data_IF_729715501148
#
_entry.id   IF_729715501148
#
_cell.length_a   1.000
_cell.length_b   1.000
_cell.length_c   1.000
_cell.angle_alpha   90.00
_cell.angle_beta   90.00
_cell.angle_gamma   90.00
#
_symmetry.space_group_name_H-M   'P 1'
#
loop_
_entity.id
_entity.type
_entity.pdbx_description
1 polymer ?
#
# COMPACT_ATOMS: atom_id res chain seq x y z
N UNK A 1 -12.33 -29.56 6.05
CA UNK A 1 -13.57 -29.16 5.73
C UNK A 1 -13.35 -28.14 5.05
N UNK A 2 -13.78 -28.04 3.54
CA UNK A 2 -13.16 -27.34 2.43
C UNK A 2 -14.39 -26.01 2.72
N UNK A 3 -13.28 -25.22 3.03
CA UNK A 3 -13.70 -23.32 3.18
C UNK A 3 -14.56 -22.94 1.04
N UNK A 4 -15.70 -22.58 1.17
CA UNK A 4 -15.77 -22.37 -0.13
C UNK A 4 -15.53 -21.20 -0.39
N UNK A 5 -14.22 -21.06 -0.68
CA UNK A 5 -13.60 -19.77 -1.27
C UNK A 5 -12.50 -19.75 -1.99
N UNK A 6 -12.01 -19.19 -2.89
CA UNK A 6 -10.79 -19.43 -3.89
C UNK A 6 -9.73 -18.98 -3.03
N UNK A 7 -8.60 -19.45 -3.46
CA UNK A 7 -7.19 -19.37 -2.64
C UNK A 7 -6.84 -17.69 -2.98
N UNK A 8 -7.12 -17.45 -3.85
CA UNK A 8 -7.37 -15.69 -3.96
C UNK A 8 -8.10 -14.97 -3.19
N UNK A 9 -9.27 -15.50 -2.86
CA UNK A 9 -10.14 -14.54 -1.21
C UNK A 9 -9.57 -14.76 -0.32
N UNK A 10 -9.03 -15.89 0.27
CA UNK A 10 -8.20 -16.00 0.78
C UNK A 10 -6.38 -15.35 1.84
N UNK A 11 -6.02 -15.55 0.39
CA UNK A 11 -5.18 -14.77 0.50
C UNK A 11 -5.13 -13.24 0.43
N UNK A 12 -5.80 -12.67 -0.07
CA UNK A 12 -6.53 -11.38 0.08
C UNK A 12 -6.81 -11.22 1.35
N UNK A 13 -7.76 -11.79 2.32
CA UNK A 13 -8.03 -11.69 3.25
C UNK A 13 -7.02 -11.52 4.30
N UNK A 14 -5.62 -12.47 4.33
CA UNK A 14 -4.71 -12.56 5.12
C UNK A 14 -3.80 -11.65 4.62
N UNK A 15 -3.88 -11.08 3.13
CA UNK A 15 -2.98 -9.32 2.76
C UNK A 15 -3.41 -8.11 3.79
N UNK A 16 -3.64 -7.94 5.29
CA UNK A 16 -4.32 -6.64 5.95
C UNK A 16 -3.82 -5.65 5.51
N UNK A 17 -5.01 -5.76 4.11
CA UNK A 17 -5.69 -4.67 3.71
C UNK A 17 -7.05 -4.30 3.83
N UNK A 18 -7.92 -5.24 4.55
CA UNK A 18 -9.36 -4.86 5.18
C UNK A 18 -9.88 -6.09 5.96
N UNK A 19 -10.49 -5.92 7.03
CA UNK A 19 -11.15 -7.09 8.24
C UNK A 19 -11.83 -7.73 6.86
N UNK A 20 -11.44 -9.69 7.06
CA UNK A 20 -12.16 -10.21 6.33
C UNK A 20 -13.35 -10.14 7.16
N UNK A 21 -14.70 -10.95 6.32
CA UNK A 21 -15.92 -11.05 6.89
C UNK A 21 -15.35 -12.17 7.99
N UNK A 22 -16.32 -12.07 9.11
CA UNK A 22 -16.81 -13.45 10.08
C UNK A 22 -16.94 -14.45 9.44
N UNK A 23 -18.16 -14.28 8.84
CA UNK A 23 -18.11 -16.24 8.16
C UNK A 23 -16.88 -16.81 7.38
N UNK A 24 -15.75 -15.48 6.80
CA UNK A 24 -14.92 -16.06 6.13
C UNK A 24 -13.59 -16.35 6.98
N UNK A 25 -13.51 -15.63 7.94
CA UNK A 25 -12.53 -15.78 9.37
C UNK A 25 -12.90 -17.02 9.91
N UNK A 26 -14.13 -17.55 10.13
CA UNK A 26 -14.66 -19.13 10.76
C UNK A 26 -14.41 -19.95 10.62
N UNK A 27 -14.85 -19.98 8.80
CA UNK A 27 -14.49 -20.73 7.76
C UNK A 27 -13.13 -21.26 7.72
N UNK A 28 -11.57 -20.40 7.39
CA UNK A 28 -10.50 -20.20 7.48
C UNK A 28 -9.92 -21.33 8.84
N UNK A 29 -10.47 -20.76 10.19
CA UNK A 29 -10.02 -21.28 11.34
C UNK A 29 -10.22 -22.69 11.27
N UNK A 30 -11.59 -22.83 10.88
CA UNK A 30 -12.12 -24.51 10.93
C UNK A 30 -11.26 -25.19 9.93
N UNK A 31 -10.96 -24.51 9.04
CA UNK A 31 -10.38 -25.51 7.61
C UNK A 31 -9.02 -25.98 8.11
N UNK A 32 -8.06 -25.27 9.16
CA UNK A 32 -7.24 -24.78 9.62
C UNK A 32 -7.10 -25.65 11.71
N UNK A 33 -8.14 -26.35 11.82
CA UNK A 33 -8.39 -26.96 13.20
C UNK A 33 -8.21 -26.23 14.36
N UNK A 34 -8.60 -25.22 13.82
CA UNK A 34 -8.59 -23.50 15.57
C UNK A 34 -9.92 -23.42 16.22
N UNK A 35 -10.12 -23.22 17.11
CA UNK A 35 -11.51 -23.03 17.71
C UNK A 35 -12.16 -21.41 17.46
N UNK A 36 -13.17 -21.93 16.80
CA UNK A 36 -14.10 -21.22 16.16
C UNK A 36 -15.15 -20.55 17.08
N UNK A 37 -15.18 -20.57 18.03
CA UNK A 37 -15.44 -19.25 19.50
C UNK A 37 -14.69 -18.65 20.07
N UNK A 38 -13.43 -18.95 20.17
CA UNK A 38 -12.26 -18.11 20.16
C UNK A 38 -11.79 -17.26 19.34
N UNK A 39 -11.95 -17.27 17.89
CA UNK A 39 -11.36 -16.28 16.71
C UNK A 39 -12.77 -15.87 16.72
N UNK A 40 -13.96 -16.00 17.17
CA UNK A 40 -15.16 -15.61 16.39
C UNK A 40 -14.80 -14.00 17.64
N UNK A 41 -14.92 -14.20 18.79
CA UNK A 41 -14.40 -13.09 20.29
C UNK A 41 -13.51 -12.28 19.57
N UNK A 42 -12.41 -13.12 18.62
CA UNK A 42 -11.06 -12.19 18.78
C UNK A 42 -11.10 -11.23 17.31
N UNK A 43 -12.20 -11.37 16.50
CA UNK A 43 -13.29 -10.81 15.28
C UNK A 43 -13.84 -10.15 15.94
N UNK A 44 -14.32 -9.68 17.36
CA UNK A 44 -15.42 -8.68 17.44
C UNK A 44 -14.60 -8.21 18.31
N UNK A 45 -13.55 -8.23 19.66
CA UNK A 45 -12.84 -7.38 19.37
C UNK A 45 -11.72 -6.47 18.61
N UNK A 46 -11.46 -7.07 17.29
CA UNK A 46 -10.41 -6.15 16.51
C UNK A 46 -11.47 -5.51 15.87
N UNK A 47 -12.93 -6.11 15.22
CA UNK A 47 -14.12 -5.05 14.55
C UNK A 47 -14.23 -3.74 15.00
N UNK A 48 -13.91 -3.94 16.72
CA UNK A 48 -14.66 -2.61 17.27
C UNK A 48 -13.20 -1.93 17.29
N UNK A 49 -12.05 -2.67 17.58
CA UNK A 49 -11.24 -1.82 17.65
C UNK A 49 -10.78 -1.04 16.40
N UNK A 50 -11.40 -1.77 15.32
CA UNK A 50 -10.65 -0.93 14.28
C UNK A 50 -12.19 0.04 13.53
N UNK A 51 -13.31 -0.36 14.11
CA UNK A 51 -14.25 1.08 14.01
C UNK A 51 -14.12 2.11 14.98
N UNK A 52 -14.03 2.08 16.21
CA UNK A 52 -13.06 3.39 16.94
C UNK A 52 -12.16 3.59 16.37
N UNK A 53 -10.91 2.92 15.71
CA UNK A 53 -9.97 3.93 15.18
C UNK A 53 -10.26 4.46 13.45
N UNK A 54 -11.37 3.92 13.30
CA UNK A 54 -11.80 4.63 11.45
C UNK A 54 -11.72 6.20 11.49
N UNK A 55 -10.88 6.30 10.88
CA UNK A 55 -11.18 8.28 10.71
C UNK A 55 -12.62 8.14 10.22
N UNK A 56 -12.97 9.80 11.52
CA UNK A 56 -14.45 9.65 11.34
C UNK A 56 -14.47 10.20 9.67
N UNK A 57 -15.61 9.97 9.03
CA UNK A 57 -15.90 10.48 7.63
C UNK A 57 -15.63 12.04 7.64
N UNK A 58 -14.40 12.36 6.92
CA UNK A 58 -14.52 14.05 6.86
C UNK A 58 -15.67 14.04 5.67
N UNK A 59 -16.62 15.13 6.17
CA UNK A 59 -17.72 15.42 4.74
C UNK A 59 -17.10 16.56 4.20
N UNK A 60 -16.87 16.24 2.98
CA UNK A 60 -16.00 17.20 2.30
C UNK A 60 -17.06 17.12 1.01
N UNK A 61 -17.96 17.44 0.94
CA UNK A 61 -18.18 18.31 -0.78
C UNK A 61 -16.80 18.57 -1.40
N UNK A 62 -16.17 17.66 -2.49
CA UNK A 62 -15.00 18.33 -3.16
C UNK A 62 -13.96 17.02 -3.58
N UNK A 63 -14.09 16.71 -4.96
CA UNK A 63 -12.75 15.88 -5.07
C UNK A 63 -11.59 16.81 -4.80
N UNK A 64 -10.71 16.82 -4.18
CA UNK A 64 -9.08 17.25 -4.87
C UNK A 64 -8.17 17.19 -3.82
N UNK A 65 -7.38 15.86 -4.15
CA UNK A 65 -5.95 16.33 -3.70
C UNK A 65 -5.36 16.53 -2.09
N UNK A 66 -4.49 15.77 -1.29
CA UNK A 66 -3.61 16.29 -0.67
C UNK A 66 -3.06 15.04 0.32
N UNK A 67 -2.05 14.96 0.13
CA UNK A 67 -0.32 15.02 1.09
C UNK A 67 -1.12 13.71 2.28
N UNK A 68 0.03 12.82 2.69
CA UNK A 68 -0.22 12.19 4.45
C UNK A 68 -0.29 13.04 4.84
N UNK A 69 -1.35 12.22 5.99
CA UNK A 69 -1.82 13.47 7.29
C UNK A 69 -0.63 13.74 7.80
N UNK A 70 -0.65 14.96 7.59
CA UNK A 70 0.65 16.54 8.32
C UNK A 70 1.84 15.67 9.46
N UNK A 71 2.57 15.45 8.99
CA UNK A 71 3.69 15.10 9.67
C UNK A 71 4.25 13.87 10.28
N UNK A 72 3.79 13.07 9.40
CA UNK A 72 4.33 11.47 9.09
C UNK A 72 5.38 11.18 7.95
N UNK A 73 6.87 10.76 8.31
CA UNK A 73 8.03 10.83 7.21
C UNK A 73 7.59 9.66 6.21
N UNK A 74 6.63 8.71 6.82
CA UNK A 74 5.73 7.04 6.20
C UNK A 74 4.98 7.50 5.44
N UNK A 75 5.14 7.05 3.72
CA UNK A 75 3.90 6.99 3.23
C UNK A 75 3.19 5.68 3.14
N UNK A 76 3.89 4.78 3.48
CA UNK A 76 3.53 3.51 4.08
C UNK A 76 3.26 2.64 2.74
N UNK A 77 2.33 1.92 2.51
CA UNK A 77 2.18 1.07 1.43
C UNK A 77 2.30 1.94 -0.19
N UNK A 78 1.53 3.18 0.36
CA UNK A 78 1.58 3.66 -0.81
C UNK A 78 2.87 3.85 -2.32
N UNK A 79 2.70 4.44 -3.72
CA UNK A 79 3.96 4.94 -4.11
C UNK A 79 4.10 6.42 -4.15
N UNK A 80 4.99 6.47 -3.55
CA UNK A 80 5.87 7.69 -3.79
C UNK A 80 5.24 8.56 -5.02
N UNK A 81 4.80 9.82 -4.87
CA UNK A 81 4.47 10.98 -5.63
C UNK A 81 5.53 12.00 -5.77
N UNK A 82 5.34 12.94 -7.03
CA UNK A 82 6.30 14.05 -7.21
C UNK A 82 6.48 14.80 -5.98
N UNK A 83 5.57 15.19 -5.00
CA UNK A 83 5.06 15.58 -4.37
C UNK A 83 5.98 15.65 -2.99
N UNK A 84 6.27 13.73 -2.83
CA UNK A 84 6.96 13.50 -1.62
C UNK A 84 8.35 13.57 -1.91
N UNK A 85 8.88 14.30 -2.82
CA UNK A 85 10.44 13.85 -3.28
C UNK A 85 11.15 14.33 -1.79
N UNK A 86 10.74 15.09 -1.04
CA UNK A 86 11.35 15.42 0.29
C UNK A 86 11.49 14.47 1.31
N UNK A 87 10.70 13.67 1.17
CA UNK A 87 10.65 11.84 1.75
C UNK A 87 11.94 10.89 0.97
N UNK A 88 11.73 10.86 -0.16
CA UNK A 88 12.49 10.33 -1.12
C UNK A 88 14.11 9.91 -0.92
N UNK A 89 14.74 8.87 0.14
CA UNK A 89 16.20 8.65 0.06
C UNK A 89 16.52 7.34 -0.29
N UNK A 90 18.08 6.93 -0.43
CA UNK A 90 18.69 5.53 -0.38
C UNK A 90 18.44 5.46 -1.97
N UNK A 91 18.01 6.00 -2.93
CA UNK A 91 18.08 5.76 -4.17
C UNK A 91 18.75 6.84 -5.29
N UNK A 92 19.37 7.70 -5.07
CA UNK A 92 20.38 8.57 -5.19
C UNK A 92 21.06 8.49 -6.38
N UNK A 93 21.46 7.66 -6.26
CA UNK A 93 22.23 6.54 -7.60
C UNK A 93 21.69 6.53 -8.66
N UNK A 94 20.76 5.72 -8.14
CA UNK A 94 19.41 5.06 -9.26
C UNK A 94 19.06 5.80 -10.04
N UNK A 95 18.47 7.15 -9.63
CA UNK A 95 18.31 8.34 -10.61
C UNK A 95 19.30 9.23 -10.83
N UNK A 96 20.04 9.48 -10.67
CA UNK A 96 21.99 9.77 -11.37
C UNK A 96 21.87 9.07 -12.73
N UNK A 97 21.76 7.87 -12.65
CA UNK A 97 21.97 6.83 -13.80
C UNK A 97 21.08 7.15 -14.61
N UNK A 98 19.92 7.15 -14.26
CA UNK A 98 18.68 7.26 -14.92
C UNK A 98 18.57 9.23 -15.85
N UNK A 99 19.07 9.67 -15.32
CA UNK A 99 19.13 11.02 -15.54
C UNK A 99 20.23 10.69 -16.56
N UNK A 100 21.78 10.66 -16.34
CA UNK A 100 22.45 9.99 -17.35
C UNK A 100 22.10 9.36 -18.64
N UNK A 101 21.48 8.37 -18.46
CA UNK A 101 21.16 7.68 -19.24
C UNK A 101 19.60 8.74 -20.59
N UNK A 102 19.53 9.65 -19.68
CA UNK A 102 18.32 10.17 -20.62
C UNK A 102 18.69 11.02 -20.92
N UNK A 103 19.73 11.70 -21.02
CA UNK A 103 21.08 13.03 -21.31
C UNK A 103 21.44 12.36 -22.70
N UNK A 104 21.71 10.98 -22.92
CA UNK A 104 22.33 10.25 -23.90
C UNK A 104 21.11 9.38 -24.86
N UNK A 105 20.14 9.22 -24.73
CA UNK A 105 19.07 8.35 -25.19
C UNK A 105 17.80 9.05 -25.02
N UNK A 106 16.96 9.41 -25.98
CA UNK A 106 15.84 9.81 -25.98
C UNK A 106 14.78 8.73 -24.90
N UNK A 107 15.26 7.59 -25.16
CA UNK A 107 14.27 6.46 -24.59
C UNK A 107 15.11 5.42 -23.61
N UNK A 108 14.60 5.43 -22.39
CA UNK A 108 15.20 4.40 -20.94
C UNK A 108 14.46 3.68 -21.20
N UNK A 109 14.48 2.31 -20.50
CA UNK A 109 13.65 1.26 -20.30
C UNK A 109 14.22 1.07 -18.99
N UNK A 110 13.44 1.07 -18.03
CA UNK A 110 13.26 0.61 -16.46
C UNK A 110 12.51 -0.27 -15.90
N UNK A 111 13.30 -1.14 -15.71
CA UNK A 111 12.70 -2.77 -15.49
C UNK A 111 13.26 -3.63 -14.09
N UNK A 112 11.96 -4.18 -13.51
CA UNK A 112 11.86 -4.84 -12.40
C UNK A 112 11.04 -5.07 -11.70
N UNK A 113 10.92 -6.20 -10.77
CA UNK A 113 9.94 -7.09 -10.22
C UNK A 113 8.79 -5.90 -9.75
N UNK A 114 7.56 -6.78 -9.92
CA UNK A 114 5.97 -5.51 -9.35
C UNK A 114 6.27 -5.31 -7.77
N UNK A 115 6.36 -4.21 -7.43
CA UNK A 115 6.45 -3.49 -6.10
C UNK A 115 7.85 -2.95 -6.03
N UNK A 116 9.05 -2.79 -6.50
CA UNK A 116 10.03 -3.08 -6.46
C UNK A 116 10.68 -0.85 -6.33
N UNK A 117 9.21 -0.50 -6.40
CA UNK A 117 9.63 1.22 -6.01
C UNK A 117 9.28 1.73 -7.54
N UNK A 118 9.67 1.55 -9.07
CA UNK A 118 9.85 1.52 -9.95
C UNK A 118 9.25 3.11 -10.69
N UNK A 119 7.38 2.98 -10.07
CA UNK A 119 7.08 4.58 -10.82
C UNK A 119 7.18 5.27 -9.33
N UNK A 120 7.37 4.53 -7.86
CA UNK A 120 8.53 6.00 -6.69
C UNK A 120 9.56 6.68 -7.25
N UNK A 121 10.50 5.85 -7.75
CA UNK A 121 11.93 5.73 -8.50
C UNK A 121 11.79 7.15 -9.37
N UNK A 122 10.53 7.20 -10.50
CA UNK A 122 9.81 8.41 -11.55
C UNK A 122 9.39 9.09 -10.55
N UNK A 123 8.05 9.22 -10.34
CA UNK A 123 7.54 10.23 -9.65
C UNK A 123 8.43 11.34 -8.72
N UNK A 124 9.13 10.64 -7.65
CA UNK A 124 9.78 11.31 -6.37
C UNK A 124 11.20 11.58 -6.73
N UNK A 125 12.05 10.47 -7.44
CA UNK A 125 13.08 10.49 -7.89
C UNK A 125 13.71 11.44 -8.66
N UNK A 126 12.93 11.00 -10.28
CA UNK A 126 13.35 11.73 -11.45
C UNK A 126 12.65 12.67 -11.93
N UNK A 127 11.51 12.82 -11.90
CA UNK A 127 10.61 14.06 -12.30
C UNK A 127 10.68 15.33 -11.52
N UNK A 128 10.86 15.43 -10.39
CA UNK A 128 11.16 16.19 -9.69
C UNK A 128 12.41 17.37 -10.12
N UNK A 129 13.48 16.38 -10.59
CA UNK A 129 14.84 16.50 -10.74
C UNK A 129 14.86 17.32 -12.61
N UNK A 130 13.81 17.05 -13.12
CA UNK A 130 13.32 17.36 -14.55
C UNK A 130 12.65 18.58 -14.89
N UNK A 131 11.72 18.70 -13.42
CA UNK A 131 11.10 19.80 -13.67
C UNK A 131 11.74 20.98 -13.40
N UNK A 132 13.13 20.60 -12.30
CA UNK A 132 13.62 22.16 -12.13
C UNK A 132 14.83 22.56 -12.99
N UNK A 133 15.38 21.87 -13.93
CA UNK A 133 15.93 22.25 -15.33
C UNK A 133 15.31 23.75 -16.14
#
# INVERSE_FOLDING_TARGET
>A
ARAHYSVATLSGAASSRRLPSLDVTLSYVRACGGDAQEWERRWHDVAVRLSAQAPRPREDPGEAGGAGAHGTPYVGLAAFRTEDAGLFFGRERLVEDLLAALARQRVVALVGASGAGKSSLLHAGLLPRLGAQ
#
